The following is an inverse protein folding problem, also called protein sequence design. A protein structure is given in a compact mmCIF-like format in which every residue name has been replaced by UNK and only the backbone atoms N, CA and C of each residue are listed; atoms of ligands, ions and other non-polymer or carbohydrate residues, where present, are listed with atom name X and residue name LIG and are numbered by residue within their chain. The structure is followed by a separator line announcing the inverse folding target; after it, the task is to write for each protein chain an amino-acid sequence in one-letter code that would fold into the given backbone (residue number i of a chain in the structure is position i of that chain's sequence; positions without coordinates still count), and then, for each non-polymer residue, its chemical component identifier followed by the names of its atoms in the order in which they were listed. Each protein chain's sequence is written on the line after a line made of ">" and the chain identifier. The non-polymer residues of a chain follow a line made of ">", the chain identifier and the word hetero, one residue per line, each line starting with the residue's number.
data_IF_139462765723
#
_entry.id   IF_139462765723
#
_cell.length_a   1.000
_cell.length_b   1.000
_cell.length_c   1.000
_cell.angle_alpha   90.00
_cell.angle_beta   90.00
_cell.angle_gamma   90.00
#
_symmetry.space_group_name_H-M   'P 1'
#
loop_
_entity.id
_entity.type
_entity.pdbx_description
1 polymer ?
#
# COMPACT_ATOMS: atom_id res chain seq x y z
N UNK A 1 -2.26 22.26 11.74
CA UNK A 1 -1.48 20.95 11.81
C UNK A 1 -0.36 20.60 10.93
N UNK A 2 1.02 20.73 11.75
CA UNK A 2 2.07 19.66 11.06
C UNK A 2 1.37 18.42 10.67
N UNK A 3 1.02 18.10 9.01
CA UNK A 3 0.94 16.86 9.31
C UNK A 3 2.58 16.21 8.73
N UNK A 4 3.56 15.73 9.62
CA UNK A 4 4.37 14.80 8.90
C UNK A 4 4.41 13.91 7.96
N UNK A 5 5.10 14.05 7.23
CA UNK A 5 5.09 12.97 5.62
C UNK A 5 4.96 11.65 6.33
N UNK A 6 4.15 11.03 5.63
CA UNK A 6 4.12 9.10 5.97
C UNK A 6 5.40 8.99 5.75
N UNK A 7 6.14 8.18 6.36
CA UNK A 7 7.95 7.62 6.26
C UNK A 7 7.34 6.08 5.47
N UNK A 8 8.55 6.25 4.13
CA UNK A 8 8.48 4.63 3.27
C UNK A 8 9.82 4.67 3.34
N UNK A 9 10.11 3.45 3.56
CA UNK A 9 11.10 2.15 3.66
C UNK A 9 11.34 2.12 1.92
N UNK A 10 12.72 2.14 1.34
CA UNK A 10 12.82 2.23 0.12
C UNK A 10 13.96 1.57 -0.39
N UNK A 11 14.21 0.80 -1.27
CA UNK A 11 15.46 0.25 -1.67
C UNK A 11 16.37 1.30 -1.75
N UNK A 12 17.50 1.60 -1.42
CA UNK A 12 18.30 2.81 -2.03
C UNK A 12 18.19 3.04 -3.04
N UNK A 13 18.60 2.29 -4.29
CA UNK A 13 18.91 2.07 -5.38
C UNK A 13 18.34 3.24 -6.34
N UNK A 14 17.07 3.24 -5.76
CA UNK A 14 15.74 3.68 -6.63
C UNK A 14 15.96 4.78 -5.97
N UNK A 15 16.54 5.57 -5.36
CA UNK A 15 16.80 7.10 -4.81
C UNK A 15 18.22 7.72 -5.77
N UNK A 16 18.55 6.96 -5.73
CA UNK A 16 19.70 7.32 -7.04
C UNK A 16 21.22 6.98 -5.99
N UNK A 17 21.18 6.04 -5.13
CA UNK A 17 22.27 5.85 -4.78
C UNK A 17 23.16 4.91 -5.55
N UNK A 18 24.43 4.89 -5.66
CA UNK A 18 24.99 3.86 -6.38
C UNK A 18 25.68 2.96 -5.38
N UNK A 19 24.49 1.74 -5.02
CA UNK A 19 24.99 1.00 -4.54
C UNK A 19 24.43 -0.61 -5.38
N UNK A 20 24.14 -0.63 -6.16
CA UNK A 20 23.79 -1.95 -7.13
C UNK A 20 25.44 -2.61 -6.89
N UNK A 21 24.95 -3.89 -7.41
CA UNK A 21 26.62 -4.64 -7.46
C UNK A 21 27.35 -4.34 -8.63
N UNK A 22 27.03 -3.67 -9.83
CA UNK A 22 27.74 -3.25 -10.60
C UNK A 22 28.13 -1.43 -10.35
N UNK A 23 28.29 -1.11 -8.90
CA UNK A 23 28.48 0.36 -8.93
C UNK A 23 27.62 1.34 -9.31
N UNK A 24 26.45 0.64 -9.91
CA UNK A 24 25.61 1.92 -10.82
C UNK A 24 24.40 2.18 -9.40
N UNK A 25 23.12 3.18 -9.87
CA UNK A 25 22.02 3.08 -9.38
C UNK A 25 20.78 2.67 -10.41
N UNK A 26 19.74 2.53 -9.87
CA UNK A 26 18.34 2.58 -10.60
C UNK A 26 17.16 3.45 -10.19
N UNK A 27 17.64 4.84 -10.86
CA UNK A 27 17.02 5.67 -10.24
C UNK A 27 15.68 5.78 -10.60
N UNK A 28 14.65 5.97 -9.47
CA UNK A 28 12.94 6.23 -10.00
C UNK A 28 12.72 7.33 -9.76
N UNK A 29 12.20 8.26 -10.69
CA UNK A 29 11.57 9.34 -10.93
C UNK A 29 10.68 10.08 -10.34
N UNK A 30 9.65 8.86 -10.55
CA UNK A 30 8.92 8.21 -9.20
C UNK A 30 8.36 8.85 -8.27
N UNK A 31 9.88 7.96 -7.60
CA UNK A 31 10.12 8.35 -5.91
C UNK A 31 10.80 9.26 -5.97
N UNK A 32 12.16 9.44 -6.70
CA UNK A 32 12.94 10.89 -5.87
C UNK A 32 12.19 11.77 -6.43
N UNK A 33 11.44 12.64 -7.27
CA UNK A 33 11.06 13.92 -7.41
C UNK A 33 9.08 13.73 -7.23
N UNK A 34 8.83 12.73 -7.73
CA UNK A 34 6.92 13.02 -7.94
C UNK A 34 6.42 12.72 -5.90
N UNK A 35 7.08 11.96 -5.28
CA UNK A 35 6.47 10.81 -3.88
C UNK A 35 7.26 11.41 -2.77
N UNK A 36 8.62 12.41 -3.09
CA UNK A 36 9.33 12.71 -2.31
C UNK A 36 8.81 13.69 -1.34
N UNK A 37 8.04 14.87 -2.12
CA UNK A 37 7.04 16.03 -2.12
C UNK A 37 5.82 15.48 -0.75
N UNK A 38 5.76 14.04 -0.48
CA UNK A 38 4.45 13.39 0.19
C UNK A 38 5.12 12.40 1.07
N UNK A 39 6.27 12.10 0.83
CA UNK A 39 6.77 11.06 1.90
C UNK A 39 7.97 11.12 2.40
N UNK A 40 8.58 10.49 3.47
CA UNK A 40 9.96 11.21 4.07
C UNK A 40 10.27 9.30 3.46
N UNK A 41 11.63 9.76 3.02
CA UNK A 41 11.94 8.34 2.20
C UNK A 41 13.32 7.51 3.01
N UNK A 42 13.17 6.78 3.63
CA UNK A 42 14.35 5.84 4.30
C UNK A 42 14.87 4.80 3.80
N UNK A 43 16.10 5.21 2.78
CA UNK A 43 16.92 4.39 2.03
C UNK A 43 17.51 3.43 2.77
N UNK A 44 17.28 2.20 2.61
CA UNK A 44 17.66 0.73 2.83
C UNK A 44 18.64 0.00 1.48
N UNK A 45 19.67 -0.57 2.17
CA UNK A 45 20.66 -1.52 1.02
C UNK A 45 21.11 -2.44 1.72
N UNK A 46 20.26 -3.81 1.77
CA UNK A 46 20.84 -4.80 2.52
C UNK A 46 21.53 -5.32 2.14
N UNK A 47 22.26 -5.50 0.76
CA UNK A 47 23.73 -6.48 0.66
C UNK A 47 24.71 -5.11 0.79
N UNK A 48 24.72 -4.14 1.18
CA UNK A 48 25.75 -3.28 1.39
C UNK A 48 26.07 -3.28 3.00
N UNK A 49 24.54 -3.50 3.85
CA UNK A 49 24.70 -3.27 4.85
C UNK A 49 25.02 -4.38 5.95
N UNK A 50 25.39 -5.64 4.73
CA UNK A 50 25.67 -6.95 5.35
C UNK A 50 27.42 -6.94 5.17
N UNK A 51 28.00 -6.20 4.88
CA UNK A 51 29.43 -5.82 4.45
C UNK A 51 29.51 -6.21 3.04
N UNK A 52 28.72 -6.42 2.11
CA UNK A 52 29.15 -6.32 0.68
C UNK A 52 29.29 -5.15 -0.20
N UNK A 53 30.71 -5.64 -0.81
CA UNK A 53 31.43 -4.11 -1.53
C UNK A 53 30.39 -3.43 -3.02
N UNK A 54 30.92 -2.81 -3.07
CA UNK A 54 30.70 -2.13 -4.58
C UNK A 54 31.95 -1.27 -5.54
N UNK A 55 31.93 -1.76 -6.69
CA UNK A 55 31.09 -3.18 -6.94
C UNK A 55 31.22 -4.73 -6.25
N UNK A 56 30.43 -5.76 -6.38
CA UNK A 56 30.58 -7.09 -5.54
C UNK A 56 30.46 -7.92 -6.62
N UNK A 57 30.64 -8.92 -6.56
CA UNK A 57 30.05 -10.24 -7.09
C UNK A 57 28.59 -10.25 -7.22
N UNK A 58 27.43 -10.23 -8.05
CA UNK A 58 26.27 -10.86 -7.84
C UNK A 58 26.06 -11.70 -7.26
N UNK A 59 24.46 -11.65 -6.08
CA UNK A 59 24.42 -13.45 -5.88
C UNK A 59 22.71 -13.67 -6.27
N UNK A 60 22.44 -14.92 -5.95
CA UNK A 60 21.45 -15.63 -6.67
C UNK A 60 20.85 -16.43 -5.84
N UNK A 61 19.40 -16.66 -5.55
CA UNK A 61 18.80 -17.26 -5.06
C UNK A 61 18.83 -18.74 -5.66
N UNK A 62 19.13 -19.70 -4.94
CA UNK A 62 19.26 -21.36 -4.83
C UNK A 62 18.25 -21.90 -3.91
N UNK A 63 17.85 -22.92 -4.55
CA UNK A 63 17.01 -24.43 -3.83
C UNK A 63 15.46 -24.13 -3.85
N UNK A 64 15.02 -24.70 -2.79
CA UNK A 64 13.70 -24.33 -2.37
C UNK A 64 13.15 -23.14 -2.46
N UNK A 65 12.27 -22.98 -3.69
CA UNK A 65 11.72 -21.55 -3.54
C UNK A 65 10.61 -20.28 -2.68
N UNK A 66 10.63 -21.72 -1.35
CA UNK A 66 9.96 -21.25 -0.61
C UNK A 66 10.83 -21.04 0.77
N UNK A 67 11.83 -21.70 0.92
CA UNK A 67 13.33 -21.05 2.12
C UNK A 67 14.47 -21.19 0.88
N UNK A 68 15.10 -20.08 0.02
CA UNK A 68 15.85 -20.43 -0.61
C UNK A 68 16.91 -19.98 -0.37
N UNK A 69 18.05 -20.52 -0.65
CA UNK A 69 19.64 -20.13 -0.29
C UNK A 69 20.15 -18.89 -1.28
N UNK A 70 20.67 -17.49 -0.53
CA UNK A 70 21.38 -16.90 -1.23
C UNK A 70 22.71 -16.92 -1.52
N UNK A 71 23.08 -17.56 -2.39
CA UNK A 71 24.90 -17.60 -2.79
C UNK A 71 25.40 -16.57 -4.11
N UNK A 72 26.59 -16.54 -3.61
CA UNK A 72 27.26 -16.19 -4.67
C UNK A 72 27.46 -16.93 -5.81
N UNK A 73 27.01 -15.91 -7.36
CA UNK A 73 27.33 -16.65 -8.62
C UNK A 73 28.49 -17.28 -9.24
N UNK A 74 29.48 -16.66 -8.82
CA UNK A 74 31.24 -16.89 -9.26
C UNK A 74 31.42 -17.71 -7.92
N UNK A 75 31.48 -17.73 -6.70
CA UNK A 75 31.99 -18.28 -5.28
C UNK A 75 31.01 -18.72 -4.67
N UNK A 76 30.45 -19.62 -5.00
CA UNK A 76 29.14 -20.33 -4.23
C UNK A 76 29.67 -20.45 -2.79
N UNK A 77 30.62 -20.52 -2.67
CA UNK A 77 30.82 -20.49 -0.86
C UNK A 77 30.58 -19.48 0.00
N UNK A 78 30.03 -18.44 -0.88
CA UNK A 78 29.91 -17.09 -0.54
C UNK A 78 28.40 -17.23 -0.01
N UNK A 79 28.13 -17.78 0.90
CA UNK A 79 26.21 -17.45 1.44
C UNK A 79 26.05 -16.58 2.33
N UNK A 80 24.97 -15.59 1.94
CA UNK A 80 24.91 -14.73 2.52
C UNK A 80 22.79 -14.68 2.80
N UNK A 81 22.68 -15.43 2.93
CA UNK A 81 21.19 -16.10 3.87
C UNK A 81 21.22 -14.97 4.82
N UNK A 82 21.90 -15.96 6.00
CA UNK A 82 21.64 -15.74 7.49
C UNK A 82 21.76 -14.11 7.20
N UNK A 83 23.14 -13.62 7.17
CA UNK A 83 23.14 -12.06 7.25
C UNK A 83 22.11 -11.63 6.98
N UNK A 84 21.54 -11.74 5.46
CA UNK A 84 20.49 -10.81 4.99
C UNK A 84 19.12 -11.02 5.79
N UNK A 85 18.85 -12.15 6.01
CA UNK A 85 18.09 -12.81 6.94
C UNK A 85 17.77 -12.23 8.56
N UNK A 86 18.72 -11.80 8.83
CA UNK A 86 18.80 -11.20 10.17
C UNK A 86 19.22 -9.29 10.25
N UNK A 87 19.58 -9.09 9.40
CA UNK A 87 19.41 -7.71 8.77
C UNK A 87 17.96 -7.09 8.31
N UNK A 88 16.83 -8.34 7.56
CA UNK A 88 15.61 -8.03 7.61
C UNK A 88 14.62 -7.94 9.60
N UNK A 89 14.82 -9.10 10.03
CA UNK A 89 14.72 -8.92 11.42
C UNK A 89 15.03 -7.79 12.22
N UNK A 90 16.46 -7.35 11.88
CA UNK A 90 17.06 -6.50 12.40
C UNK A 90 15.97 -4.83 12.11
N UNK A 91 15.85 -4.70 10.62
CA UNK A 91 15.28 -3.60 10.34
C UNK A 91 13.46 -3.28 10.13
N UNK A 92 13.21 -4.40 10.19
CA UNK A 92 11.91 -4.62 10.72
C UNK A 92 11.66 -4.10 12.10
N UNK A 93 12.81 -4.42 13.49
CA UNK A 93 12.39 -3.77 14.68
C UNK A 93 12.58 -2.49 14.75
N UNK A 94 14.13 -2.11 13.96
CA UNK A 94 14.27 -0.55 14.60
C UNK A 94 13.33 0.37 14.00
N UNK A 95 12.64 0.16 13.12
CA UNK A 95 11.48 1.06 11.95
C UNK A 95 10.28 0.72 12.39
N UNK A 96 9.79 1.30 13.31
CA UNK A 96 8.64 0.69 13.86
C UNK A 96 7.48 1.89 13.52
N UNK A 97 8.37 3.27 12.58
CA UNK A 97 7.13 4.18 12.43
C UNK A 97 6.92 4.39 10.84
N UNK A 98 7.38 3.36 10.23
CA UNK A 98 7.34 3.30 8.83
C UNK A 98 5.86 3.04 8.22
N UNK A 99 5.25 3.66 7.13
CA UNK A 99 3.71 3.63 6.49
C UNK A 99 3.97 2.38 5.53
N UNK A 100 4.78 2.48 4.49
CA UNK A 100 4.98 1.20 3.88
C UNK A 100 6.81 0.79 3.25
N UNK A 101 6.94 0.30 2.52
CA UNK A 101 8.25 -0.02 1.95
C UNK A 101 7.95 -0.17 0.40
N UNK A 102 9.09 0.59 -0.31
CA UNK A 102 8.92 0.57 -1.89
C UNK A 102 10.17 -0.76 -2.25
N UNK A 103 9.91 -1.38 -2.82
CA UNK A 103 11.34 -2.24 -2.95
C UNK A 103 11.76 -2.87 -4.50
N UNK A 104 13.14 -3.36 -4.83
CA UNK A 104 13.77 -3.14 -5.64
C UNK A 104 13.29 -4.61 -5.93
N UNK A 105 12.26 -4.91 -7.80
CA UNK A 105 11.76 -5.73 -8.74
C UNK A 105 13.17 -7.02 -8.37
N UNK A 106 13.06 -8.42 -8.64
CA UNK A 106 13.80 -8.84 -9.20
C UNK A 106 15.43 -9.38 -8.54
N UNK A 107 15.69 -8.29 -6.89
CA UNK A 107 16.45 -8.46 -6.44
C UNK A 107 16.21 -10.33 -5.47
N UNK A 108 17.83 -10.50 -5.65
CA UNK A 108 17.60 -11.70 -4.29
C UNK A 108 17.65 -11.06 -3.12
N UNK A 109 17.87 -10.18 -2.72
CA UNK A 109 17.70 -9.59 -1.64
C UNK A 109 16.28 -8.75 -0.94
N UNK A 110 16.04 -7.76 -2.18
CA UNK A 110 14.67 -7.26 -1.59
C UNK A 110 13.79 -7.62 -2.68
N UNK A 111 13.61 -8.48 -3.62
CA UNK A 111 12.69 -8.09 -4.14
C UNK A 111 11.39 -9.44 -3.72
N UNK A 112 10.07 -8.65 -4.11
CA UNK A 112 8.86 -9.20 -3.90
C UNK A 112 8.40 -10.30 -3.96
N UNK A 113 8.51 -10.43 -5.50
CA UNK A 113 7.91 -11.12 -6.34
C UNK A 113 8.77 -11.45 -7.53
N UNK A 114 8.35 -13.51 -7.67
CA UNK A 114 9.09 -14.10 -8.66
C UNK A 114 10.50 -13.50 -8.90
N UNK A 115 11.19 -13.49 -7.47
CA UNK A 115 12.18 -13.58 -7.98
C UNK A 115 13.56 -14.89 -8.22
N UNK A 116 14.31 -15.10 -9.39
CA UNK A 116 14.52 -15.78 -9.68
C UNK A 116 15.30 -16.83 -8.75
N UNK A 117 14.81 -18.42 -8.28
CA UNK A 117 15.05 -19.04 -7.62
C UNK A 117 16.14 -20.39 -8.75
N UNK A 118 17.13 -20.52 -8.39
CA UNK A 118 17.52 -21.63 -9.40
C UNK A 118 17.53 -23.38 -8.49
N UNK A 119 17.62 -24.19 -9.12
CA UNK A 119 17.63 -25.75 -8.99
C UNK A 119 19.13 -25.83 -9.00
N UNK A 120 19.38 -27.18 -8.22
CA UNK A 120 21.14 -27.62 -8.31
C UNK A 120 21.74 -28.03 -9.80
N UNK A 121 20.77 -28.19 -10.85
CA UNK A 121 20.84 -28.39 -11.95
C UNK A 121 21.03 -26.79 -12.85
N UNK A 122 20.98 -26.43 -12.41
CA UNK A 122 21.07 -24.44 -13.18
C UNK A 122 19.85 -23.81 -13.60
N UNK A 123 18.86 -24.91 -13.60
CA UNK A 123 17.40 -24.34 -14.29
C UNK A 123 16.63 -23.42 -13.30
N UNK A 124 15.89 -22.24 -13.80
CA UNK A 124 14.85 -21.36 -12.65
C UNK A 124 13.83 -22.12 -12.25
N UNK A 125 12.99 -22.19 -11.24
CA UNK A 125 11.88 -22.72 -10.87
C UNK A 125 11.11 -22.17 -10.88
N UNK A 126 9.74 -22.03 -11.44
CA UNK A 126 8.72 -21.74 -12.11
C UNK A 126 7.47 -20.87 -10.75
N UNK A 127 7.21 -19.76 -11.42
CA UNK A 127 6.61 -18.55 -10.11
C UNK A 127 7.83 -17.93 -9.57
N UNK A 128 9.18 -18.51 -9.03
CA UNK A 128 9.99 -17.67 -8.67
C UNK A 128 9.58 -17.53 -6.84
N UNK A 129 10.78 -16.95 -5.99
CA UNK A 129 10.50 -16.74 -4.72
C UNK A 129 10.57 -15.54 -4.71
N UNK A 130 10.93 -14.51 -2.84
CA UNK A 130 10.99 -13.30 -2.78
C UNK A 130 12.54 -13.35 -1.53
N UNK A 131 12.88 -12.37 -2.57
CA UNK A 131 13.89 -11.89 -1.55
C UNK A 131 14.38 -11.83 -0.12
N UNK A 132 15.83 -12.77 0.21
CA UNK A 132 15.66 -12.76 1.74
C UNK A 132 15.65 -11.78 2.83
N UNK A 133 16.03 -10.82 2.65
CA UNK A 133 15.44 -9.71 3.00
C UNK A 133 14.12 -9.30 2.94
N UNK A 134 13.40 -9.15 2.52
CA UNK A 134 12.07 -8.75 2.14
C UNK A 134 11.23 -9.78 2.59
N UNK A 135 11.61 -11.07 2.63
CA UNK A 135 10.56 -12.16 3.20
C UNK A 135 11.12 -11.73 4.55
N UNK A 136 12.18 -11.46 5.51
CA UNK A 136 12.08 -11.77 6.90
C UNK A 136 11.64 -10.61 7.69
N UNK A 137 11.32 -9.41 6.51
CA UNK A 137 10.90 -7.65 7.12
C UNK A 137 9.78 -8.22 6.89
N UNK A 138 8.75 -8.31 5.61
CA UNK A 138 7.72 -8.63 5.52
C UNK A 138 6.65 -9.49 6.30
N UNK A 139 7.33 -10.61 6.77
CA UNK A 139 6.75 -11.25 7.96
C UNK A 139 6.47 -10.95 9.76
N UNK A 140 7.72 -9.87 9.68
CA UNK A 140 7.42 -9.48 10.63
C UNK A 140 6.50 -7.82 10.75
N UNK A 141 5.98 -7.42 9.63
CA UNK A 141 4.99 -6.68 9.50
C UNK A 141 4.18 -6.87 8.28
N UNK A 142 3.16 -8.04 8.68
CA UNK A 142 2.02 -8.26 7.70
C UNK A 142 1.17 -7.63 7.33
N UNK A 143 0.73 -6.33 8.04
CA UNK A 143 0.04 -5.54 7.61
C UNK A 143 0.26 -4.01 6.91
N UNK A 144 1.76 -3.84 6.49
CA UNK A 144 2.57 -2.89 6.24
C UNK A 144 1.95 -2.69 4.47
N UNK A 145 2.02 -1.70 4.19
CA UNK A 145 1.72 -1.64 2.74
C UNK A 145 2.80 -1.75 2.18
N UNK A 146 3.41 -2.70 1.20
CA UNK A 146 4.65 -3.17 0.56
C UNK A 146 4.07 -2.62 -0.87
N UNK A 147 4.81 -2.78 -2.14
CA UNK A 147 5.19 -2.65 -3.41
C UNK A 147 6.77 -2.65 -4.06
N UNK A 148 6.33 -3.28 -5.56
CA UNK A 148 7.78 -2.97 -6.36
C UNK A 148 7.60 -1.61 -7.14
N UNK A 149 9.01 -1.47 -7.19
CA UNK A 149 9.18 0.21 -7.89
C UNK A 149 9.01 0.38 -9.37
N UNK A 150 8.50 -1.14 -9.60
CA UNK A 150 8.18 -1.46 -11.52
C UNK A 150 6.40 -1.68 -11.46
N UNK A 151 5.90 -2.22 -10.49
CA UNK A 151 4.70 -1.90 -10.68
C UNK A 151 3.75 -0.85 -10.30
N UNK A 152 4.83 0.30 -9.35
CA UNK A 152 4.17 1.55 -9.53
C UNK A 152 4.39 2.74 -10.91
N UNK A 153 4.64 1.49 -11.58
CA UNK A 153 4.35 2.50 -13.07
C UNK A 153 2.62 2.10 -13.51
N UNK A 154 2.10 1.13 -13.15
CA UNK A 154 0.59 0.73 -13.13
C UNK A 154 -0.19 1.74 -12.49
N UNK A 155 -0.91 2.77 -12.87
CA UNK A 155 -2.17 3.80 -12.42
C UNK A 155 -2.56 3.45 -11.19
N UNK A 156 -3.14 1.85 -11.26
CA UNK A 156 -4.18 1.28 -10.37
C UNK A 156 -3.57 0.91 -9.36
N UNK A 157 -2.41 0.07 -9.36
CA UNK A 157 -1.29 -0.77 -8.31
C UNK A 157 -0.82 0.71 -7.33
N UNK A 158 -0.54 1.83 -7.95
CA UNK A 158 0.28 2.60 -7.75
C UNK A 158 -0.83 3.56 -6.88
N UNK A 159 -2.26 3.70 -6.83
CA UNK A 159 -3.44 4.34 -6.47
C UNK A 159 -3.47 3.59 -5.05
N UNK A 160 -3.93 2.13 -5.27
CA UNK A 160 -3.84 1.37 -4.28
C UNK A 160 -3.16 1.31 -3.04
N UNK A 161 -1.28 1.05 -3.76
CA UNK A 161 -0.64 0.98 -2.33
C UNK A 161 -0.54 2.37 -1.83
N UNK A 162 -0.76 3.48 -2.33
CA UNK A 162 -0.50 4.72 -1.87
C UNK A 162 -1.91 5.37 -1.02
N UNK A 163 -2.68 4.69 -1.87
CA UNK A 163 -3.86 5.01 -0.41
C UNK A 163 -4.03 3.62 0.32
N UNK A 164 -3.21 2.66 0.64
CA UNK A 164 -3.29 1.79 1.74
C UNK A 164 -1.92 2.92 3.01
N UNK A 165 -0.87 3.52 1.74
CA UNK A 165 0.02 3.83 3.13
C UNK A 165 -0.42 5.44 3.93
N UNK A 166 -1.42 5.78 3.26
CA UNK A 166 -2.35 6.89 4.16
C UNK A 166 -3.42 6.32 4.73
N UNK A 167 -3.65 5.14 4.86
CA UNK A 167 -4.73 4.76 5.57
C UNK A 167 -4.04 3.97 6.83
N UNK A 168 -2.36 3.56 6.75
CA UNK A 168 -1.88 2.85 7.38
C UNK A 168 -1.51 4.15 8.40
N UNK A 169 -0.77 5.15 7.59
CA UNK A 169 -0.56 6.92 8.72
C UNK A 169 -1.66 6.50 9.43
N UNK A 170 -2.34 6.77 8.96
CA UNK A 170 -3.92 7.17 10.12
C UNK A 170 -3.88 6.70 11.09
N UNK A 171 -3.63 5.27 10.84
CA UNK A 171 -4.19 4.14 11.85
C UNK A 171 -3.06 4.69 13.22
N UNK A 172 -1.54 4.66 12.52
CA UNK A 172 -0.43 5.39 13.93
C UNK A 172 -1.14 6.40 14.53
N UNK A 173 -1.72 6.85 13.69
CA UNK A 173 -2.30 8.73 14.79
C UNK A 173 -2.96 8.40 15.28
N UNK A 174 -4.29 7.19 15.33
CA UNK A 174 -5.04 6.78 15.86
C UNK A 174 -4.15 6.27 17.23
N UNK A 175 -3.23 5.03 17.25
CA UNK A 175 -2.53 4.77 18.07
C UNK A 175 -2.46 5.62 19.35
N UNK A 176 -1.31 6.68 18.67
CA UNK A 176 -0.62 7.52 19.14
C UNK A 176 -1.83 9.00 19.97
N UNK A 177 -3.02 8.82 19.27
CA UNK A 177 -3.94 9.78 20.15
C UNK A 177 -4.39 9.32 21.20
N UNK A 178 -4.70 8.26 21.12
CA UNK A 178 -4.70 6.61 22.47
C UNK A 178 -6.45 5.95 21.64
N UNK A 179 -6.23 5.05 22.09
CA UNK A 179 -7.30 4.07 21.48
C UNK A 179 -8.87 4.04 22.33
N UNK A 180 -9.72 4.64 21.56
CA UNK A 180 -10.96 4.46 22.10
C UNK A 180 -12.13 3.24 21.13
N UNK A 181 -13.25 3.02 21.87
CA UNK A 181 -13.96 2.63 21.23
C UNK A 181 -14.63 3.69 20.22
N UNK A 182 -14.84 4.90 20.82
CA UNK A 182 -15.48 6.44 19.73
C UNK A 182 -14.32 6.23 18.73
N UNK A 183 -12.70 6.36 19.11
CA UNK A 183 -12.14 6.81 17.64
C UNK A 183 -12.10 5.32 16.64
N UNK A 184 -12.29 4.28 17.05
CA UNK A 184 -12.38 2.68 16.30
C UNK A 184 -13.50 3.21 15.11
N UNK A 185 -14.49 3.73 16.00
CA UNK A 185 -15.58 3.66 15.25
C UNK A 185 -15.89 4.77 14.04
N UNK A 186 -15.12 5.82 15.41
CA UNK A 186 -14.88 6.99 14.13
C UNK A 186 -13.89 6.87 12.35
N UNK A 187 -13.10 6.34 12.86
CA UNK A 187 -11.93 5.48 12.45
C UNK A 187 -12.53 4.71 10.60
N UNK A 188 -13.27 3.84 11.15
CA UNK A 188 -14.01 2.94 10.61
C UNK A 188 -15.09 3.42 10.07
N UNK A 189 -15.84 4.63 10.29
CA UNK A 189 -17.13 5.26 9.39
C UNK A 189 -15.86 6.27 8.46
N UNK A 190 -15.02 7.02 8.27
CA UNK A 190 -13.90 7.54 7.73
C UNK A 190 -13.40 6.68 6.74
N UNK A 191 -13.15 5.61 6.74
CA UNK A 191 -12.82 4.75 5.97
C UNK A 191 -13.70 3.70 4.56
N UNK A 192 -14.97 2.91 5.52
CA UNK A 192 -15.35 2.37 5.26
C UNK A 192 -16.06 2.22 3.67
N UNK A 193 -16.56 3.73 2.89
CA UNK A 193 -16.79 3.38 1.63
C UNK A 193 -15.30 3.21 0.47
N UNK A 194 -14.05 3.57 1.39
CA UNK A 194 -12.85 2.89 0.91
C UNK A 194 -12.57 1.33 0.84
N UNK A 195 -13.09 1.21 1.88
CA UNK A 195 -12.82 -0.55 2.08
C UNK A 195 -13.92 -1.23 1.30
N UNK A 196 -15.24 -0.54 0.87
CA UNK A 196 -16.15 -0.90 0.35
C UNK A 196 -16.11 -1.25 -1.20
N UNK A 197 -15.17 -0.03 -1.74
CA UNK A 197 -14.64 -0.05 -3.14
C UNK A 197 -13.37 -1.25 -3.57
N UNK A 198 -12.57 -1.48 -2.43
CA UNK A 198 -11.30 -2.01 -2.33
C UNK A 198 -12.23 -4.05 -2.23
N UNK A 199 -12.97 -4.60 -1.03
CA UNK A 199 -13.74 -5.58 -0.82
C UNK A 199 -14.88 -5.13 -0.12
N UNK A 200 -16.03 -5.74 -0.74
CA UNK A 200 -17.33 -5.52 -0.51
C UNK A 200 -17.52 -6.69 0.85
N UNK A 201 -17.02 -7.74 0.63
CA UNK A 201 -16.58 -8.89 1.62
C UNK A 201 -15.89 -8.29 3.39
N UNK A 202 -14.91 -7.78 3.08
CA UNK A 202 -14.40 -7.33 4.11
C UNK A 202 -15.17 -5.72 5.30
N UNK A 203 -15.97 -5.40 4.14
CA UNK A 203 -16.64 -4.18 4.87
C UNK A 203 -18.11 -4.46 5.13
N UNK A 204 -18.32 -5.48 4.85
CA UNK A 204 -19.79 -6.09 5.34
C UNK A 204 -19.15 -6.85 6.88
N UNK A 205 -18.20 -7.47 6.18
CA UNK A 205 -17.76 -8.50 7.84
C UNK A 205 -16.75 -7.02 9.14
N UNK A 206 -16.49 -6.23 8.77
CA UNK A 206 -15.55 -5.27 9.75
C UNK A 206 -17.03 -4.59 10.04
N UNK A 207 -17.87 -3.89 9.16
CA UNK A 207 -19.13 -3.60 10.24
C UNK A 207 -20.04 -4.09 11.20
N UNK A 208 -20.06 -5.09 10.82
CA UNK A 208 -21.13 -6.63 11.70
C UNK A 208 -19.97 -6.77 12.85
N UNK A 209 -18.75 -6.63 12.82
CA UNK A 209 -17.14 -6.79 14.04
C UNK A 209 -17.83 -5.68 15.08
N UNK A 210 -17.89 -4.29 14.39
CA UNK A 210 -17.95 -3.73 15.26
C UNK A 210 -19.45 -3.33 15.18
N UNK A 211 -19.99 -3.41 14.88
CA UNK A 211 -21.31 -3.15 15.28
C UNK A 211 -22.41 -4.46 16.36
N UNK A 212 -21.70 -5.34 16.36
CA UNK A 212 -21.83 -6.63 17.99
C UNK A 212 -20.94 -6.12 19.15
N UNK A 213 -20.06 -5.05 18.71
CA UNK A 213 -19.18 -5.09 19.96
C UNK A 213 -19.94 -4.71 21.58
N UNK A 214 -19.48 -5.73 22.52
CA UNK A 214 -20.00 -5.42 23.81
C UNK A 214 -19.04 -4.08 25.10
N UNK A 215 -19.44 -4.67 25.89
CA UNK A 215 -18.64 -3.44 26.65
C UNK A 215 -17.87 -4.34 27.25
N UNK A 216 -17.33 -5.46 27.64
CA UNK A 216 -16.30 -5.98 28.10
C UNK A 216 -15.37 -6.35 27.02
N UNK A 217 -15.49 -6.24 26.14
CA UNK A 217 -13.86 -6.36 25.17
C UNK A 217 -13.25 -5.79 25.54
N UNK A 218 -11.88 -6.79 24.94
CA UNK A 218 -10.36 -6.04 25.57
C UNK A 218 -10.07 -5.38 23.77
N UNK A 219 -10.10 -3.92 24.11
CA UNK A 219 -10.48 -3.00 23.08
C UNK A 219 -8.53 -3.31 22.21
N UNK A 220 -8.03 -3.17 22.70
CA UNK A 220 -6.39 -3.56 21.90
C UNK A 220 -6.67 -4.66 21.09
N UNK A 221 -6.93 -5.96 21.43
CA UNK A 221 -7.54 -7.09 20.40
C UNK A 221 -7.89 -7.08 19.40
N UNK A 222 -8.86 -6.63 19.88
CA UNK A 222 -10.04 -6.02 18.57
C UNK A 222 -9.62 -4.99 17.88
N UNK A 223 -8.87 -3.92 18.14
CA UNK A 223 -8.59 -3.10 16.87
C UNK A 223 -7.06 -3.42 16.75
N UNK A 224 -6.35 -4.68 16.81
CA UNK A 224 -5.47 -5.22 16.16
C UNK A 224 -5.65 -5.88 15.22
N UNK A 225 -6.86 -6.90 15.39
CA UNK A 225 -7.38 -8.22 14.67
C UNK A 225 -8.44 -6.56 13.36
N UNK A 226 -8.92 -6.00 14.08
CA UNK A 226 -9.76 -4.97 13.27
C UNK A 226 -8.97 -4.59 11.77
N UNK A 227 -7.54 -3.97 12.43
CA UNK A 227 -6.48 -3.71 11.52
C UNK A 227 -6.31 -4.36 10.30
N UNK A 228 -5.72 -5.40 10.80
CA UNK A 228 -5.25 -6.69 10.13
C UNK A 228 -6.25 -6.72 9.11
N UNK A 229 -7.45 -6.81 9.22
CA UNK A 229 -8.39 -7.42 8.33
C UNK A 229 -8.78 -6.18 7.49
N UNK A 230 -9.23 -4.87 7.72
CA UNK A 230 -8.90 -3.81 6.93
C UNK A 230 -8.13 -3.79 6.15
N UNK A 231 -6.27 -4.01 6.56
CA UNK A 231 -5.08 -4.12 6.00
C UNK A 231 -5.61 -5.20 4.78
N UNK A 232 -6.20 -5.95 4.59
CA UNK A 232 -5.89 -7.39 4.44
C UNK A 232 -7.32 -6.93 2.98
N UNK A 233 -8.31 -6.64 3.12
CA UNK A 233 -9.71 -6.19 2.26
C UNK A 233 -8.76 -4.52 1.85
N UNK A 234 -7.93 -4.11 2.04
CA UNK A 234 -7.46 -3.36 1.03
C UNK A 234 -6.28 -3.36 -0.10
N UNK A 235 -5.96 -4.43 0.30
CA UNK A 235 -5.03 -5.06 -0.54
C UNK A 235 -5.77 -5.48 -2.11
N UNK A 236 -6.75 -5.87 -2.05
CA UNK A 236 -7.93 -5.62 -3.00
C UNK A 236 -7.65 -4.57 -4.08
N UNK A 237 -7.50 -4.34 -4.98
CA UNK A 237 -7.24 -3.38 -6.62
C UNK A 237 -9.22 -2.58 -6.48
N UNK A 238 -9.62 -1.89 -6.54
CA UNK A 238 -10.58 -1.33 -6.55
C UNK A 238 -10.96 -1.54 -7.91
N UNK A 239 -12.63 -2.11 -8.23
CA UNK A 239 -12.83 -2.39 -9.58
C UNK A 239 -13.81 -0.81 -10.59
N UNK A 240 -13.73 -0.64 -11.43
CA UNK A 240 -14.86 0.07 -12.21
C UNK A 240 -16.40 -0.20 -11.62
N UNK A 241 -16.65 -1.43 -11.36
CA UNK A 241 -18.01 -1.67 -10.71
C UNK A 241 -18.06 -1.85 -9.34
N UNK A 242 -17.06 -1.86 -8.30
CA UNK A 242 -17.01 -1.69 -7.03
C UNK A 242 -16.75 -0.01 -6.76
N UNK A 243 -16.13 0.56 -7.83
CA UNK A 243 -16.48 2.00 -7.11
C UNK A 243 -17.19 2.44 -8.01
N UNK A 244 -18.03 2.44 -9.03
CA UNK A 244 -19.76 2.75 -9.20
C UNK A 244 -20.73 2.37 -8.08
N UNK A 245 -20.64 1.59 -7.55
CA UNK A 245 -21.79 1.02 -6.57
C UNK A 245 -21.34 2.10 -4.97
N UNK A 246 -19.95 1.89 -4.77
CA UNK A 246 -19.91 3.37 -4.29
C UNK A 246 -20.03 4.78 -4.09
N UNK A 247 -19.83 5.14 -5.52
CA UNK A 247 -20.18 6.47 -6.44
C UNK A 247 -21.89 6.37 -6.26
N UNK A 248 -22.65 5.18 -5.99
CA UNK A 248 -24.06 5.52 -6.26
C UNK A 248 -25.03 5.46 -4.57
N UNK A 249 -23.67 4.49 -3.71
CA UNK A 249 -24.05 5.06 -2.73
C UNK A 249 -24.37 6.52 -2.34
N UNK A 250 -22.99 6.64 -2.31
CA UNK A 250 -22.92 8.23 -1.92
C UNK A 250 -23.81 9.25 -2.58
N UNK A 251 -23.82 8.79 -3.83
CA UNK A 251 -24.81 10.03 -4.36
C UNK A 251 -26.21 9.95 -4.45
N UNK A 252 -27.09 8.59 -3.53
CA UNK A 252 -28.01 8.76 -2.81
C UNK A 252 -28.44 9.41 -1.40
N UNK A 253 -27.34 9.96 -0.69
CA UNK A 253 -27.04 11.16 0.35
C UNK A 253 -27.50 12.15 -0.40
N UNK A 254 -27.50 12.99 -1.67
CA UNK A 254 -27.51 14.06 -2.35
C UNK A 254 -29.66 13.52 -3.02
N UNK A 255 -30.39 12.90 -2.86
CA UNK A 255 -31.77 12.19 -3.05
C UNK A 255 -32.57 13.85 -3.07
N UNK A 256 -32.74 14.31 -2.07
CA UNK A 256 -33.52 15.28 -1.66
C UNK A 256 -32.90 16.68 -2.17
N UNK A 257 -32.06 16.59 -2.60
CA UNK A 257 -31.12 17.82 -2.38
C UNK A 257 -30.76 18.34 -3.69
N UNK A 258 -30.77 17.66 -4.56
CA UNK A 258 -30.98 17.98 -5.82
C UNK A 258 -31.55 17.44 -6.84
N UNK A 259 -31.46 18.58 -7.86
CA UNK A 259 -33.15 18.57 -8.73
C UNK A 259 -33.01 16.90 -9.42
N UNK A 260 -33.93 17.09 -10.48
CA UNK A 260 -34.19 15.58 -11.43
C UNK A 260 -33.42 15.24 -12.46
N UNK A 261 -32.60 16.90 -12.89
CA UNK A 261 -31.93 17.18 -13.94
C UNK A 261 -30.83 16.68 -13.56
N UNK A 262 -30.25 17.40 -12.31
CA UNK A 262 -29.00 16.77 -11.95
C UNK A 262 -28.72 15.70 -11.19
N UNK A 263 -29.79 14.66 -10.64
CA UNK A 263 -29.58 13.14 -10.72
C UNK A 263 -29.22 12.74 -12.10
N UNK A 264 -30.29 13.08 -12.95
CA UNK A 264 -29.78 12.39 -14.43
C UNK A 264 -28.35 12.29 -15.12
N UNK A 265 -27.80 13.61 -14.28
CA UNK A 265 -26.45 14.09 -14.68
C UNK A 265 -25.80 13.12 -13.95
N UNK A 266 -25.46 12.97 -12.66
CA UNK A 266 -24.69 12.48 -11.82
C UNK A 266 -24.90 10.35 -12.29
N UNK A 267 -25.75 10.10 -12.69
CA UNK A 267 -26.42 8.84 -13.22
C UNK A 267 -25.69 8.49 -14.59
N UNK A 268 -25.95 9.58 -15.31
CA UNK A 268 -25.25 9.53 -17.04
C UNK A 268 -23.41 9.29 -16.36
N UNK A 269 -22.73 9.81 -15.50
CA UNK A 269 -21.65 10.52 -15.39
C UNK A 269 -20.57 9.03 -14.54
N UNK A 270 -21.63 8.62 -13.57
CA UNK A 270 -21.50 7.29 -12.97
C UNK A 270 -21.52 6.08 -14.13
N UNK A 271 -22.53 5.92 -15.05
CA UNK A 271 -22.24 5.24 -15.80
C UNK A 271 -21.45 5.58 -16.64
N UNK A 272 -20.94 6.18 -17.05
CA UNK A 272 -20.39 6.50 -17.90
C UNK A 272 -18.35 6.20 -17.43
N UNK A 273 -18.58 6.44 -16.10
CA UNK A 273 -17.11 5.77 -15.36
C UNK A 273 -16.92 4.70 -15.53
N UNK A 274 -18.27 3.61 -15.03
CA UNK A 274 -18.43 2.29 -15.28
C UNK A 274 -17.94 1.79 -16.51
N UNK A 275 -18.30 2.17 -17.70
CA UNK A 275 -18.14 1.74 -18.98
C UNK A 275 -16.63 2.09 -19.34
N UNK A 276 -16.18 2.99 -18.84
CA UNK A 276 -14.15 3.22 -19.01
C UNK A 276 -14.58 4.82 -20.06
N UNK A 277 -15.58 5.51 -19.93
CA UNK A 277 -15.65 6.43 -21.27
C UNK A 277 -15.07 8.03 -20.46
N UNK A 278 -14.93 8.21 -19.09
CA UNK A 278 -14.73 8.89 -18.26
C UNK A 278 -13.62 8.17 -16.92
N UNK A 279 -12.81 8.92 -16.60
CA UNK A 279 -11.90 8.81 -15.54
C UNK A 279 -12.59 8.62 -13.82
N UNK A 280 -12.40 8.12 -13.33
CA UNK A 280 -12.78 8.45 -11.36
C UNK A 280 -13.26 9.82 -11.10
N UNK A 281 -12.03 10.66 -11.45
CA UNK A 281 -12.17 11.67 -10.89
C UNK A 281 -13.06 12.85 -11.27
N UNK A 282 -13.76 12.11 -12.57
CA UNK A 282 -15.34 13.18 -13.10
C UNK A 282 -16.46 12.90 -11.88
N UNK A 283 -16.82 11.76 -11.53
CA UNK A 283 -18.46 11.88 -11.06
C UNK A 283 -17.84 12.35 -9.50
N UNK A 284 -16.43 11.88 -9.12
CA UNK A 284 -16.10 12.80 -7.99
C UNK A 284 -16.08 13.86 -7.63
N UNK A 285 -15.94 14.57 -8.87
CA UNK A 285 -15.64 15.73 -9.15
C UNK A 285 -16.86 16.47 -8.88
N UNK A 286 -18.35 16.11 -9.52
CA UNK A 286 -19.37 16.40 -9.20
C UNK A 286 -19.80 16.07 -8.47
N UNK A 287 -19.17 15.08 -7.44
CA UNK A 287 -20.11 14.73 -6.09
C UNK A 287 -19.38 16.10 -5.30
N UNK A 288 -18.72 16.00 -5.37
CA UNK A 288 -17.73 17.10 -4.66
C UNK A 288 -18.46 18.64 -4.80
N UNK A 289 -19.21 18.85 -5.79
CA UNK A 289 -19.53 20.46 -6.07
C UNK A 289 -21.19 20.41 -5.65
N UNK A 290 -21.67 19.12 -5.26
CA UNK A 290 -23.01 18.90 -4.92
C UNK A 290 -22.92 19.16 -3.43
N UNK A 291 -21.68 18.29 -3.10
CA UNK A 291 -21.98 18.19 -1.48
C UNK A 291 -21.44 19.80 -0.84
N UNK A 292 -20.25 20.22 -1.63
CA UNK A 292 -20.24 21.97 -1.03
C UNK A 292 -21.38 23.01 -1.28
N UNK A 293 -22.36 22.50 -2.20
CA UNK A 293 -23.41 23.44 -2.09
C UNK A 293 -24.56 22.73 -0.87
N UNK A 294 -24.53 21.13 -0.57
CA UNK A 294 -25.56 20.70 0.14
C UNK A 294 -24.64 19.79 1.14
N UNK A 295 -23.80 20.79 2.31
CA UNK A 295 -23.34 19.69 2.97
C UNK A 295 -23.60 18.90 3.78
N UNK A 296 -23.16 17.81 3.64
CA UNK A 296 -23.69 16.38 4.69
C UNK A 296 -22.13 16.08 5.36
N UNK A 297 -22.44 16.01 6.50
CA UNK A 297 -21.28 16.21 7.61
C UNK A 297 -20.87 14.25 7.84
N UNK A 298 -21.63 13.34 7.40
CA UNK A 298 -21.40 12.07 7.37
C UNK A 298 -20.50 11.77 6.21
N UNK A 299 -20.84 12.53 4.68
CA UNK A 299 -20.29 12.33 3.74
C UNK A 299 -19.07 13.32 3.91
N UNK A 300 -18.32 14.44 4.31
CA UNK A 300 -17.12 15.37 4.71
C UNK A 300 -16.15 14.99 5.32
N UNK A 301 -16.64 13.55 6.19
CA UNK A 301 -15.68 13.13 7.01
C UNK A 301 -15.29 11.69 5.97
N UNK A 302 -15.91 11.28 4.57
CA UNK A 302 -15.44 9.86 4.26
C UNK A 302 -14.28 10.31 3.60
N UNK A 303 -12.73 9.39 3.65
CA UNK A 303 -11.87 9.49 3.11
C UNK A 303 -11.79 8.79 1.63
N UNK A 304 -13.26 8.36 1.26
CA UNK A 304 -13.09 7.72 -0.27
C UNK A 304 -13.23 9.01 -1.36
N UNK A 305 -13.79 10.42 -0.62
CA UNK A 305 -13.54 11.17 -1.80
C UNK A 305 -11.96 11.91 -1.96
N UNK A 306 -11.46 11.62 -1.16
CA UNK A 306 -10.21 12.05 -1.42
C UNK A 306 -8.99 11.64 0.04
N UNK A 307 -8.40 10.07 -0.60
CA UNK A 307 -8.39 9.64 0.33
C UNK A 307 -6.79 9.95 0.61
N UNK A 308 -5.67 10.93 0.15
CA UNK A 308 -4.45 11.22 -0.44
C UNK A 308 -4.81 13.07 -1.02
N UNK A 309 -3.41 13.18 -0.52
CA UNK A 309 -3.37 14.54 -0.88
C UNK A 309 -3.88 14.60 -2.92
N UNK A 310 -4.58 15.89 -2.94
CA UNK A 310 -5.00 16.05 -4.51
C UNK A 310 -4.09 16.35 -5.57
N UNK A 311 -2.74 16.81 -5.01
CA UNK A 311 -1.71 17.63 -6.11
C UNK A 311 -0.99 15.83 -6.70
N UNK A 312 -1.52 14.99 -6.34
CA UNK A 312 -0.93 13.03 -6.63
C UNK A 312 -1.01 12.89 -7.69
N UNK A 313 -2.67 13.64 -7.78
CA UNK A 313 -3.24 13.52 -9.04
C UNK A 313 -3.99 11.78 -9.05
N UNK A 314 -3.84 11.15 -8.59
CA UNK A 314 -3.65 9.68 -8.75
C UNK A 314 -4.89 9.05 -9.58
N UNK A 315 -6.05 9.43 -9.00
CA UNK A 315 -8.10 9.65 -9.49
C UNK A 315 -7.88 9.47 -11.24
N UNK A 316 -6.76 10.92 -11.69
CA UNK A 316 -6.61 10.92 -13.38
C UNK A 316 -6.81 9.79 -14.16
N UNK A 317 -5.99 8.55 -13.65
CA UNK A 317 -5.43 7.70 -14.35
C UNK A 317 -6.09 6.55 -14.10
N UNK A 318 -7.48 6.29 -13.58
CA UNK A 318 -8.08 5.21 -13.32
C UNK A 318 -9.58 5.51 -13.76
#
# INVERSE_FOLDING_TARGET
>A
MSSTKPKIAISACLLGENVRFNGGHKQSLLCSQTLADYFDFVPLCPEVAIGLGIPREPIRLVGDPAHPQAVGTVHTELNVTQPLHDYGLQMAEQHTDLCGYIFMQKSPSCGLERVKVYRANGTPVDGGGRGIYAQAFCAQHPNLPVEEDGRLNDPVLRENFLTRVFVYASWQQLLADGLSRHRLLAFHSRYKYLLMAHSPAHYKRLGHLLGSMGKGVNLDELAACYFSDLMTGLTQCATRGTHTNVLQHISGHLKQAISADDKQEMQTVIGQYRHGIVPLVVPLTLLKHHFRQHPDRYIAQQAYLQPHPENLSLRNAI
#
